data_IF_858676941457
#
_entry.id   IF_858676941457
#
_cell.length_a   1.000
_cell.length_b   1.000
_cell.length_c   1.000
_cell.angle_alpha   90.00
_cell.angle_beta   90.00
_cell.angle_gamma   90.00
#
_symmetry.space_group_name_H-M   'P 1'
#
loop_
_entity.id
_entity.type
_entity.pdbx_description
1 polymer ?
#
# COMPACT_ATOMS: atom_id res chain seq x y z
N UNK A 1 -17.43 12.66 -11.71
CA UNK A 1 -16.91 11.49 -12.06
C UNK A 1 -15.64 11.27 -11.00
N UNK A 2 -14.37 12.51 -11.40
CA UNK A 2 -13.01 12.61 -10.74
C UNK A 2 -12.85 12.22 -8.74
N UNK A 3 -14.12 11.68 -8.22
CA UNK A 3 -13.86 11.82 -6.84
C UNK A 3 -12.94 10.34 -6.56
N UNK A 4 -13.14 9.41 -6.97
CA UNK A 4 -12.49 8.30 -6.60
C UNK A 4 -10.96 8.24 -6.79
N UNK A 5 -10.07 9.15 -7.86
CA UNK A 5 -8.75 9.28 -8.37
C UNK A 5 -8.09 10.01 -6.80
N UNK A 6 -9.05 11.21 -6.86
CA UNK A 6 -8.68 12.18 -5.50
C UNK A 6 -8.97 11.48 -4.15
N UNK A 7 -10.00 10.77 -3.82
CA UNK A 7 -10.04 9.76 -2.91
C UNK A 7 -8.81 8.82 -2.78
N UNK A 8 -8.75 7.83 -3.42
CA UNK A 8 -7.61 6.86 -3.55
C UNK A 8 -6.15 7.29 -3.68
N UNK A 9 -5.78 8.87 -3.70
CA UNK A 9 -4.88 8.97 -3.53
C UNK A 9 -4.61 10.06 -2.44
N UNK A 10 -5.46 10.66 -1.29
CA UNK A 10 -5.08 10.71 -0.13
C UNK A 10 -4.81 10.25 0.54
N UNK A 11 -5.56 8.93 0.25
CA UNK A 11 -5.50 7.66 1.07
C UNK A 11 -4.02 6.72 1.15
N UNK A 12 -3.41 7.06 -0.18
CA UNK A 12 -2.32 6.04 -0.40
C UNK A 12 -1.38 7.33 0.31
N UNK A 13 -1.29 8.46 0.18
CA UNK A 13 -0.43 9.84 0.70
C UNK A 13 -0.48 9.99 1.56
N UNK A 14 -1.57 9.34 2.53
CA UNK A 14 -1.65 9.81 3.80
C UNK A 14 -0.88 8.52 4.68
N UNK A 15 -1.27 6.96 4.04
CA UNK A 15 -0.82 5.71 4.64
C UNK A 15 1.17 5.93 4.20
N UNK A 16 1.52 5.89 2.91
CA UNK A 16 2.84 6.23 2.75
C UNK A 16 3.51 6.61 3.71
N UNK A 17 2.88 8.29 3.52
CA UNK A 17 3.25 9.45 4.76
C UNK A 17 3.64 8.53 5.58
N UNK A 18 3.00 8.51 6.66
CA UNK A 18 3.11 7.41 8.14
C UNK A 18 4.02 6.36 7.79
N UNK A 19 4.41 5.44 6.72
CA UNK A 19 5.20 4.49 6.61
C UNK A 19 6.57 4.88 6.71
N UNK A 20 6.77 6.08 6.48
CA UNK A 20 8.35 6.70 5.93
C UNK A 20 8.56 7.47 7.19
N UNK A 21 7.77 8.20 7.62
CA UNK A 21 7.72 9.13 8.69
C UNK A 21 7.87 8.71 9.77
N UNK A 22 7.16 7.85 10.49
CA UNK A 22 7.00 7.40 11.64
C UNK A 22 6.64 8.09 12.80
N UNK A 23 5.61 9.21 12.96
CA UNK A 23 5.58 10.48 13.64
C UNK A 23 4.94 9.69 14.61
N UNK A 24 5.95 9.97 16.11
CA UNK A 24 5.29 9.96 17.31
C UNK A 24 4.78 11.36 18.09
N UNK A 25 3.26 11.48 18.66
CA UNK A 25 2.39 10.76 18.25
C UNK A 25 1.85 10.67 16.30
N UNK A 26 1.29 9.67 15.95
CA UNK A 26 0.83 9.92 14.93
C UNK A 26 -0.10 10.88 14.72
N UNK A 27 -0.56 11.96 13.59
CA UNK A 27 -1.52 12.41 13.23
C UNK A 27 -3.09 11.96 13.29
N UNK A 28 -4.20 12.27 13.16
CA UNK A 28 -4.99 11.87 13.17
C UNK A 28 -5.25 11.41 11.99
N UNK A 29 -6.39 10.20 11.41
CA UNK A 29 -6.45 9.85 9.80
C UNK A 29 -7.31 11.15 9.30
N UNK A 30 -7.12 11.15 8.29
CA UNK A 30 -7.99 12.00 7.32
C UNK A 30 -9.41 12.04 7.06
N UNK A 31 -9.61 10.35 7.04
CA UNK A 31 -10.79 9.54 6.64
C UNK A 31 -11.16 8.89 7.46
N UNK A 32 -12.24 7.98 7.34
CA UNK A 32 -12.40 6.82 8.02
C UNK A 32 -11.84 5.83 7.14
N UNK A 33 -11.59 6.28 5.83
CA UNK A 33 -11.16 5.14 4.89
C UNK A 33 -9.77 4.91 5.67
N UNK A 34 -8.86 6.14 5.68
CA UNK A 34 -7.83 6.12 6.29
C UNK A 34 -7.25 4.91 7.28
N UNK A 35 -8.15 5.99 8.37
CA UNK A 35 -8.54 4.99 9.93
C UNK A 35 -8.33 3.65 9.14
N UNK A 36 -9.35 2.90 8.37
CA UNK A 36 -9.24 1.45 7.68
C UNK A 36 -7.87 1.14 7.56
N UNK A 37 -7.61 1.44 6.78
CA UNK A 37 -6.17 0.93 6.04
C UNK A 37 -5.06 1.55 6.84
N UNK A 38 -4.97 2.30 7.53
CA UNK A 38 -3.65 2.60 8.59
C UNK A 38 -4.18 1.00 9.20
N UNK A 39 -5.04 0.79 10.04
CA UNK A 39 -5.19 -0.55 10.90
C UNK A 39 -5.16 -1.97 9.86
N UNK A 40 -5.27 -1.66 9.30
CA UNK A 40 -5.49 -3.14 8.25
C UNK A 40 -4.46 -3.85 7.75
N UNK A 41 -3.47 -2.81 6.79
CA UNK A 41 -2.32 -2.68 6.30
C UNK A 41 -1.33 -3.24 7.62
N UNK A 42 -1.36 -2.16 8.93
CA UNK A 42 -0.25 -2.65 9.64
C UNK A 42 -0.74 -3.92 10.27
N UNK A 43 -2.24 -4.52 10.86
CA UNK A 43 -2.18 -5.65 11.56
C UNK A 43 -1.80 -6.69 9.89
N UNK A 44 -1.97 -6.47 8.89
CA UNK A 44 -1.10 -7.42 7.85
C UNK A 44 0.12 -7.67 7.89
N UNK A 45 0.98 -6.40 7.87
CA UNK A 45 2.79 -6.16 7.75
C UNK A 45 2.83 -7.17 9.14
N UNK A 46 2.33 -6.64 10.31
CA UNK A 46 2.82 -7.12 11.52
C UNK A 46 2.64 -9.08 11.63
N UNK A 47 1.53 -9.40 10.79
CA UNK A 47 1.09 -11.00 10.98
C UNK A 47 2.27 -11.52 9.97
N UNK A 48 2.89 -10.86 8.82
CA UNK A 48 3.77 -11.45 7.61
C UNK A 48 4.91 -10.45 7.73
N UNK A 49 5.45 -9.75 8.48
CA UNK A 49 6.38 -9.01 8.46
C UNK A 49 7.99 -9.23 7.50
N UNK A 50 8.55 -10.48 7.66
CA UNK A 50 9.42 -11.11 7.58
C UNK A 50 9.26 -11.06 5.85
N UNK A 51 7.79 -11.43 5.23
CA UNK A 51 7.08 -12.07 3.94
C UNK A 51 7.27 -10.36 3.49
N UNK A 52 6.75 -9.74 3.56
CA UNK A 52 6.72 -8.04 3.11
C UNK A 52 8.04 -7.67 3.06
N UNK A 53 8.95 -7.79 4.04
CA UNK A 53 10.51 -6.93 4.04
C UNK A 53 11.44 -7.86 2.79
N UNK A 54 10.78 -9.00 2.96
CA UNK A 54 11.59 -9.81 1.74
C UNK A 54 10.69 -9.51 -0.07
N UNK A 55 9.65 -9.39 -0.08
CA UNK A 55 8.94 -8.82 -1.21
C UNK A 55 9.70 -7.88 -1.34
N UNK A 56 9.74 -6.58 -0.66
CA UNK A 56 10.34 -5.63 -0.88
C UNK A 56 11.69 -5.70 -1.35
N UNK A 57 12.50 -6.31 -0.34
CA UNK A 57 13.69 -6.27 -1.00
C UNK A 57 14.20 -7.08 -2.08
N UNK A 58 12.88 -7.81 -2.56
CA UNK A 58 12.97 -8.02 -4.20
C UNK A 58 13.11 -7.71 -5.34
N UNK A 59 11.47 -6.72 -5.07
CA UNK A 59 11.23 -5.80 -5.72
C UNK A 59 12.52 -4.65 -6.48
N UNK A 60 12.95 -3.95 -5.09
CA UNK A 60 14.16 -3.34 -5.36
C UNK A 60 15.20 -3.92 -6.25
N UNK A 61 15.54 -5.01 -5.84
CA UNK A 61 16.58 -5.98 -6.82
C UNK A 61 16.55 -5.80 -8.19
N UNK A 62 15.22 -6.30 -8.84
CA UNK A 62 14.51 -6.37 -10.15
C UNK A 62 13.70 -4.77 -10.47
N UNK A 63 13.29 -4.10 -10.25
CA UNK A 63 12.23 -2.56 -10.32
C UNK A 63 13.34 -2.00 -11.18
N UNK A 64 14.18 -2.28 -11.74
CA UNK A 64 14.95 -1.45 -12.60
C UNK A 64 14.92 0.00 -11.82
N UNK A 65 15.81 1.11 -12.97
CA UNK A 65 15.37 2.28 -12.89
C UNK A 65 14.25 3.47 -12.01
N UNK A 66 12.95 2.54 -12.49
CA UNK A 66 11.79 3.32 -12.55
C UNK A 66 10.67 1.81 -11.71
N UNK A 67 11.40 2.15 -10.12
CA UNK A 67 10.36 1.91 -9.17
C UNK A 67 8.26 1.85 -9.79
N UNK A 68 8.04 2.69 -9.95
CA UNK A 68 6.81 3.17 -10.36
C UNK A 68 6.37 2.71 -11.48
N UNK A 69 6.86 2.05 -12.71
CA UNK A 69 6.79 1.46 -13.84
C UNK A 69 7.08 0.05 -13.47
N UNK A 70 7.31 -0.35 -12.34
CA UNK A 70 7.94 -2.16 -12.20
C UNK A 70 6.42 -1.70 -11.06
N UNK A 71 6.13 -1.31 -10.29
CA UNK A 71 5.16 -1.40 -9.08
C UNK A 71 3.64 -1.53 -10.51
N UNK A 72 3.79 -0.75 -10.89
CA UNK A 72 2.19 -1.08 -11.66
C UNK A 72 1.77 -1.71 -12.49
N UNK A 73 3.17 -3.03 -13.09
CA UNK A 73 2.95 -4.31 -13.46
C UNK A 73 2.78 -5.14 -12.13
N UNK A 74 3.38 -5.00 -11.25
CA UNK A 74 2.31 -6.10 -9.61
C UNK A 74 1.46 -5.29 -9.48
N UNK A 75 0.75 -4.26 -9.66
CA UNK A 75 -0.76 -3.91 -9.59
C UNK A 75 -1.30 -4.82 -11.06
N UNK A 76 -1.10 -4.86 -12.43
CA UNK A 76 -1.86 -5.39 -12.83
C UNK A 76 -1.81 -7.06 -12.93
N UNK A 77 -0.62 -7.36 -12.71
CA UNK A 77 -0.84 -9.34 -11.62
C UNK A 77 -1.63 -9.37 -10.88
N UNK A 78 -1.81 -8.86 -10.06
CA UNK A 78 -1.82 -9.21 -9.01
C UNK A 78 -3.37 -8.78 -8.85
N UNK A 79 -4.15 -7.79 -9.31
CA UNK A 79 -5.39 -7.09 -9.30
C UNK A 79 -5.73 -7.53 -10.93
N UNK A 80 -5.12 -7.67 -12.27
CA UNK A 80 -5.56 -7.67 -13.37
C UNK A 80 -6.47 -8.85 -13.59
N UNK A 81 -6.18 -10.17 -12.74
CA UNK A 81 -6.76 -11.63 -13.00
C UNK A 81 -8.32 -11.44 -13.39
N UNK A 82 -9.21 -10.30 -12.55
CA UNK A 82 -10.49 -10.24 -12.56
C UNK A 82 -11.28 -10.75 -11.13
N UNK A 83 -10.12 -10.56 -10.23
CA UNK A 83 -10.67 -11.01 -9.16
C UNK A 83 -9.99 -10.06 -7.77
N UNK A 84 -10.40 -9.05 -8.26
CA UNK A 84 -10.08 -7.74 -7.37
C UNK A 84 -10.99 -8.12 -6.31
N UNK A 85 -10.28 -7.59 -4.56
CA UNK A 85 -11.17 -7.87 -3.53
C UNK A 85 -10.37 -6.74 -2.47
N UNK A 86 -10.95 -6.37 -1.90
CA UNK A 86 -10.68 -5.68 -0.39
C UNK A 86 -8.77 -6.27 0.14
N UNK A 87 -8.81 -7.57 0.36
CA UNK A 87 -8.46 -8.31 0.66
C UNK A 87 -6.51 -7.86 -0.14
N UNK A 88 -6.73 -8.09 -1.56
CA UNK A 88 -5.66 -7.58 -2.38
C UNK A 88 -5.53 -6.32 -2.65
N UNK A 89 -6.24 -5.39 -1.98
CA UNK A 89 -5.85 -4.12 -1.75
C UNK A 89 -5.36 -3.31 -0.52
N UNK A 90 -5.69 -4.48 0.69
CA UNK A 90 -5.24 -3.89 1.32
C UNK A 90 -3.59 -4.43 1.13
N UNK A 91 -3.31 -5.53 0.46
CA UNK A 91 -1.94 -6.39 0.58
C UNK A 91 -1.05 -5.33 -0.25
N UNK A 92 -1.32 -4.70 -1.34
CA UNK A 92 -0.72 -3.58 -2.32
C UNK A 92 -0.54 -2.73 -1.59
N UNK A 93 -1.53 -2.14 -0.76
CA UNK A 93 -0.94 -0.68 0.31
C UNK A 93 0.09 -1.13 1.11
N UNK A 94 0.25 -2.68 1.95
CA UNK A 94 0.80 -3.15 3.04
C UNK A 94 2.49 -3.09 2.05
N UNK A 95 2.35 -3.87 0.60
CA UNK A 95 3.54 -3.99 0.24
C UNK A 95 4.14 -2.86 -0.01
N UNK A 96 3.43 -1.59 -0.64
CA UNK A 96 3.87 -0.39 -1.18
C UNK A 96 4.25 0.67 0.13
N UNK A 97 3.68 0.35 1.62
CA UNK A 97 4.26 0.63 2.48
C UNK A 97 5.63 0.42 3.34
N UNK A 98 5.65 -0.69 2.80
CA UNK A 98 6.98 -1.08 3.19
C UNK A 98 8.26 -0.96 2.57
N UNK A 99 7.41 -1.43 0.70
CA UNK A 99 8.77 -0.63 -0.22
C UNK A 99 9.24 0.79 0.09
N UNK A 100 8.30 2.13 0.17
CA UNK A 100 8.36 3.23 0.64
C UNK A 100 9.76 3.57 1.72
N UNK A 101 9.16 2.85 2.59
CA UNK A 101 10.14 3.07 3.93
C UNK A 101 11.83 2.17 3.61
N UNK A 102 12.05 1.03 2.99
CA UNK A 102 13.45 0.53 2.69
C UNK A 102 13.71 1.55 1.61
N UNK A 103 12.77 2.20 0.64
CA UNK A 103 13.53 2.93 -0.76
C UNK A 103 14.10 4.16 0.57
N UNK A 104 13.53 4.76 1.57
CA UNK A 104 14.00 5.85 2.10
C UNK A 104 15.50 5.63 2.68
N UNK A 105 15.58 4.13 3.52
CA UNK A 105 16.65 3.50 4.64
C UNK A 105 17.84 3.46 3.72
N UNK A 106 17.20 2.88 2.48
CA UNK A 106 18.64 2.82 1.21
C UNK A 106 19.44 4.02 0.44
N UNK A 107 18.33 5.51 0.97
CA UNK A 107 18.66 6.56 0.23
C UNK A 107 19.81 7.11 1.42
N UNK A 108 19.05 7.10 2.73
CA UNK A 108 20.42 7.47 4.31
C UNK A 108 21.37 6.68 4.69
N UNK A 109 21.82 5.62 4.11
CA UNK A 109 22.47 4.78 4.01
C UNK A 109 23.69 5.15 2.95
N UNK A 110 23.78 5.86 2.03
CA UNK A 110 24.78 6.91 1.63
C UNK A 110 24.97 7.75 1.54
N UNK A 111 25.77 7.99 2.69
CA UNK A 111 27.17 9.10 2.69
C UNK A 111 28.38 8.93 1.93
N UNK A 112 28.38 10.00 0.55
CA UNK A 112 29.52 10.15 0.26
C UNK A 112 29.28 10.19 -1.64
N UNK A 113 28.54 11.30 -1.77
CA UNK A 113 28.95 12.06 -2.54
C UNK A 113 28.34 13.67 -2.65
N UNK A 114 29.04 14.49 -2.48
CA UNK A 114 29.35 15.78 -2.46
C UNK A 114 28.66 16.77 -3.02
N UNK A 115 27.49 17.07 -2.44
CA UNK A 115 26.97 18.36 -3.03
C UNK A 115 26.55 19.17 -2.23
N UNK A 116 28.20 20.00 -1.99
CA UNK A 116 27.54 21.59 -1.48
C UNK A 116 26.71 22.42 -1.95
N UNK A 117 25.56 22.27 -2.15
CA UNK A 117 24.50 23.78 -2.03
C UNK A 117 23.54 23.39 -0.54
N UNK A 118 23.48 24.46 0.17
CA UNK A 118 22.59 24.27 1.26
C UNK A 118 21.29 23.76 0.63
N UNK A 119 20.78 22.61 1.23
CA UNK A 119 19.39 21.87 0.71
C UNK A 119 19.16 21.95 2.61
N UNK A 120 18.07 22.79 3.19
CA UNK A 120 17.38 23.03 4.39
C UNK A 120 16.41 21.76 4.04
N UNK A 121 16.90 21.42 5.47
CA UNK A 121 16.02 20.04 6.51
C UNK A 121 14.68 19.98 5.11
N UNK A 122 14.36 18.84 4.56
CA UNK A 122 13.01 18.53 3.65
C UNK A 122 13.28 17.20 2.82
N UNK A 123 12.49 16.28 3.54
CA UNK A 123 12.23 15.12 2.61
C UNK A 123 12.52 15.02 0.88
N UNK A 124 12.14 13.86 0.75
CA UNK A 124 12.36 14.15 -0.98
C UNK A 124 10.77 12.98 -1.36
N UNK A 125 10.24 14.25 -0.91
CA UNK A 125 8.47 13.24 -1.54
C UNK A 125 8.02 13.27 -2.67
N UNK A 126 9.23 13.01 -3.55
CA UNK A 126 8.45 13.06 -5.00
C UNK A 126 8.66 11.25 -4.87
N UNK A 127 8.98 10.62 -4.07
CA UNK A 127 9.14 9.08 -4.94
C UNK A 127 7.99 8.30 -4.00
N UNK A 128 7.92 8.61 -2.43
CA UNK A 128 6.27 8.18 -2.19
C UNK A 128 5.14 9.14 -2.90
N UNK A 129 4.87 10.01 -3.07
CA UNK A 129 3.96 10.74 -4.22
C UNK A 129 3.75 9.75 -5.43
N UNK A 130 5.14 9.49 -6.28
CA UNK A 130 4.75 9.12 -7.55
C UNK A 130 4.29 7.73 -7.46
N UNK A 131 4.48 7.28 -6.44
CA UNK A 131 4.12 5.48 -5.92
C UNK A 131 2.26 5.71 -5.47
N UNK A 132 2.47 6.67 -4.53
CA UNK A 132 0.85 7.39 -4.12
C UNK A 132 -0.11 7.47 -5.67
N UNK A 133 0.21 7.81 -6.27
CA UNK A 133 0.34 8.54 -7.85
C UNK A 133 -0.23 6.91 -8.83
N UNK A 134 1.21 6.33 -8.41
CA UNK A 134 0.61 5.19 -9.31
C UNK A 134 -0.14 4.34 -8.36
N UNK A 135 -0.95 3.91 -7.67
CA UNK A 135 -1.92 3.74 -6.78
C UNK A 135 -3.17 4.51 -7.35
N UNK A 136 -3.18 5.68 -6.97
CA UNK A 136 -4.53 5.98 -7.81
C UNK A 136 -5.01 6.36 -9.08
N UNK A 137 -3.70 6.25 -10.19
CA UNK A 137 -4.14 6.08 -11.20
C UNK A 137 -4.65 4.55 -11.65
N UNK A 138 -4.11 3.58 -11.12
CA UNK A 138 -4.73 2.11 -11.23
C UNK A 138 -5.91 1.72 -10.49
N UNK A 139 -6.15 2.05 -9.32
CA UNK A 139 -7.26 1.74 -8.55
C UNK A 139 -8.36 3.01 -9.06
N UNK A 140 -8.29 4.36 -8.69
CA UNK A 140 -9.09 5.76 -9.15
C UNK A 140 -9.35 5.53 -10.04
N UNK A 141 -8.99 4.89 -11.06
CA UNK A 141 -9.15 5.88 -12.24
C UNK A 141 -9.47 4.14 -13.32
N UNK A 142 -8.58 3.14 -13.69
CA UNK A 142 -8.66 2.17 -14.22
C UNK A 142 -9.39 1.09 -13.43
N UNK A 143 -9.53 1.13 -12.46
CA UNK A 143 -10.44 0.26 -11.41
C UNK A 143 -11.99 0.69 -10.91
N UNK A 144 -11.90 2.00 -11.54
CA UNK A 144 -13.33 2.88 -10.56
C UNK A 144 -14.26 1.96 -11.38
N UNK A 145 -14.93 1.27 -11.92
CA UNK A 145 -15.83 0.87 -12.28
C UNK A 145 -15.88 -0.72 -11.05
N UNK A 146 -14.97 -1.06 -10.76
CA UNK A 146 -14.91 -2.39 -9.91
C UNK A 146 -15.06 -1.65 -8.12
N UNK A 147 -14.36 -0.41 -8.04
CA UNK A 147 -14.51 -0.02 -6.66
C UNK A 147 -15.98 0.99 -6.61
N UNK A 148 -16.80 1.25 -7.57
CA UNK A 148 -17.89 1.59 -7.77
C UNK A 148 -19.19 0.59 -7.07
N UNK A 149 -19.13 -0.36 -8.00
CA UNK A 149 -19.62 -1.96 -7.97
C UNK A 149 -19.49 -2.00 -6.52
N UNK A 150 -18.71 -1.83 -5.84
CA UNK A 150 -18.23 -1.89 -4.23
C UNK A 150 -18.38 -1.45 -3.20
N UNK A 151 -19.27 -0.19 -3.87
CA UNK A 151 -19.29 1.00 -2.99
C UNK A 151 -18.37 1.78 -2.63
N UNK A 152 -17.55 2.51 -3.63
CA UNK A 152 -16.01 3.05 -3.40
C UNK A 152 -15.34 2.86 -1.81
N UNK A 153 -14.93 3.68 -1.14
CA UNK A 153 -14.18 3.45 -0.33
C UNK A 153 -14.93 3.31 1.24
N UNK A 154 -16.07 4.05 0.96
CA UNK A 154 -17.38 3.63 1.83
C UNK A 154 -17.22 1.61 1.87
N UNK A 155 -17.74 1.10 0.88
CA UNK A 155 -17.21 -0.62 0.94
C UNK A 155 -16.48 -1.09 1.83
N UNK A 156 -15.28 -0.24 1.21
CA UNK A 156 -14.07 -0.47 2.29
C UNK A 156 -13.99 -0.46 3.49
N UNK A 157 -14.61 1.05 3.88
CA UNK A 157 -14.95 1.20 5.63
C UNK A 157 -15.61 -0.28 5.89
N UNK A 158 -17.20 -0.51 5.56
CA UNK A 158 -17.85 -1.46 6.25
C UNK A 158 -16.86 -3.15 5.95
N UNK A 159 -16.21 -3.68 4.99
CA UNK A 159 -15.34 -4.57 4.82
C UNK A 159 -14.58 -4.38 5.87
N UNK A 160 -13.74 -3.12 6.70
CA UNK A 160 -13.18 -3.46 7.71
C UNK A 160 -13.25 -3.16 8.93
N UNK A 161 -14.93 -2.41 9.13
CA UNK A 161 -15.54 -2.80 10.56
C UNK A 161 -15.74 -4.25 10.26
N UNK A 162 -16.44 -4.87 9.28
CA UNK A 162 -16.42 -6.67 9.51
C UNK A 162 -15.14 -7.81 10.12
N UNK A 163 -14.48 -6.61 9.68
CA UNK A 163 -12.96 -7.45 9.87
C UNK A 163 -12.50 -7.37 10.89
N UNK A 164 -12.82 -6.47 11.62
CA UNK A 164 -12.76 -5.69 13.24
C UNK A 164 -13.46 -6.30 14.01
N UNK A 165 -14.77 -6.42 14.44
CA UNK A 165 -15.88 -6.74 14.59
C UNK A 165 -15.93 -8.25 14.72
N UNK A 166 -15.45 -9.14 14.18
CA UNK A 166 -15.36 -10.51 13.96
C UNK A 166 -13.97 -11.18 14.31
N UNK A 167 -13.53 -10.08 15.34
CA UNK A 167 -12.25 -10.87 15.82
C UNK A 167 -12.77 -11.60 17.04
N UNK A 168 -13.73 -11.71 17.17
CA UNK A 168 -14.45 -12.54 18.15
C UNK A 168 -15.06 -13.78 17.80
N UNK A 169 -15.39 -14.19 16.77
CA UNK A 169 -16.19 -15.34 16.12
C UNK A 169 -15.16 -16.14 14.76
N UNK A 170 -14.57 -17.62 15.61
CA UNK A 170 -13.81 -18.29 14.82
C UNK A 170 -13.85 -19.02 13.09
N UNK A 171 -15.04 -19.03 13.07
CA UNK A 171 -15.16 -19.35 11.44
C UNK A 171 -14.93 -18.28 10.32
N UNK A 172 -15.65 -17.24 10.47
CA UNK A 172 -15.85 -16.50 9.56
C UNK A 172 -14.11 -15.24 9.47
N UNK A 173 -13.65 -15.82 10.56
CA UNK A 173 -12.10 -15.15 10.83
C UNK A 173 -11.07 -15.91 9.54
N UNK A 174 -11.62 -17.22 8.71
CA UNK A 174 -11.12 -17.63 7.29
C UNK A 174 -11.22 -17.00 6.39
N UNK A 175 -12.19 -16.43 6.00
CA UNK A 175 -12.88 -16.35 4.98
C UNK A 175 -11.98 -15.04 4.62
N UNK A 176 -11.89 -13.98 5.72
CA UNK A 176 -11.45 -12.33 5.39
C UNK A 176 -9.68 -12.85 5.58
N UNK A 177 -8.70 -13.35 6.59
CA UNK A 177 -8.01 -14.04 6.19
C UNK A 177 -7.25 -14.76 4.86
N UNK A 178 -8.51 -15.48 4.17
CA UNK A 178 -8.09 -15.63 3.13
C UNK A 178 -7.99 -14.80 2.04
N UNK A 179 -9.35 -13.95 1.96
CA UNK A 179 -8.61 -13.32 1.46
C UNK A 179 -7.50 -11.78 1.00
N UNK A 180 -7.10 -11.83 2.18
CA UNK A 180 -6.02 -11.38 2.76
C UNK A 180 -4.59 -11.92 2.10
N UNK A 181 -4.66 -13.17 3.12
CA UNK A 181 -4.22 -14.10 2.39
C UNK A 181 -3.70 -14.35 0.24
N UNK A 182 -4.71 -14.44 -0.38
CA UNK A 182 -4.79 -14.01 -1.69
C UNK A 182 -3.52 -13.18 -2.13
N UNK A 183 -3.85 -11.63 -1.51
CA UNK A 183 -3.16 -11.10 -1.84
C UNK A 183 -2.10 -11.06 -1.63
N UNK A 184 -1.69 -11.89 -0.44
CA UNK A 184 0.06 -11.89 -0.14
C UNK A 184 0.57 -13.08 -0.92
N UNK A 185 -0.17 -14.19 -0.94
CA UNK A 185 0.06 -15.20 -1.89
C UNK A 185 0.55 -15.02 -3.45
N UNK A 186 -0.41 -13.89 -4.14
CA UNK A 186 -0.11 -13.28 -5.08
C UNK A 186 0.78 -12.68 -5.05
N UNK A 187 1.52 -11.47 -4.73
CA UNK A 187 2.65 -10.70 -4.52
C UNK A 187 3.64 -11.58 -3.92
N UNK A 188 3.60 -12.96 -2.94
CA UNK A 188 4.89 -13.85 -3.18
C UNK A 188 4.89 -14.30 -4.62
N UNK A 189 3.88 -15.15 -5.36
CA UNK A 189 3.97 -15.85 -6.28
C UNK A 189 4.89 -14.69 -8.07
N UNK A 190 4.30 -13.69 -7.65
CA UNK A 190 4.60 -12.76 -8.91
C UNK A 190 6.30 -11.91 -8.10
N UNK A 191 6.74 -12.43 -7.25
CA UNK A 191 8.18 -11.48 -6.95
C UNK A 191 9.07 -12.55 -6.28
N UNK A 192 8.87 -13.78 -6.50
CA UNK A 192 9.89 -14.53 -6.15
C UNK A 192 10.22 -15.97 -7.58
N UNK A 193 9.53 -15.50 -8.98
CA UNK A 193 10.07 -15.80 -10.42
C UNK A 193 11.33 -15.10 -10.38
#
# INVERSE_FOLDING_TARGET
MYGLWKETLALAEDYLFLCCTSPRPAPPPPSESAAAMRFLAHDMETQHQARFHTLAQTFLKHCGPDPCSSLRKVMEELVGDGHLNWGRVVSLFTFTGVLARQLMEQKGMKPGLDSGQGQELGQDPANCRALAETIADYLGEEKKDWLLENDGWEGFCKFSLSARERSQDSSMKTALFAAAGVGLAGLTFLLVR
#
